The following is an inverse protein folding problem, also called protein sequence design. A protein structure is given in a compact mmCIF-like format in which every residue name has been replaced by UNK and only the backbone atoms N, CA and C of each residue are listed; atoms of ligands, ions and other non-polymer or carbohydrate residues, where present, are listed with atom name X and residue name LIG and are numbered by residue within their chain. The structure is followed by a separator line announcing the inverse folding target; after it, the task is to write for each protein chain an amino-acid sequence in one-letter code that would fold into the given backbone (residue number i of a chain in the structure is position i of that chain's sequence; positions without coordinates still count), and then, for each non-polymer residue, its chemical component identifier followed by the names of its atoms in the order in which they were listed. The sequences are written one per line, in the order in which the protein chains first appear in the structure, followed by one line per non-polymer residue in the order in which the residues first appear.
data_IF_096865784442
#
_entry.id   IF_096865784442
#
_cell.length_a   1.000
_cell.length_b   1.000
_cell.length_c   1.000
_cell.angle_alpha   90.00
_cell.angle_beta   90.00
_cell.angle_gamma   90.00
#
_symmetry.space_group_name_H-M   'P 1'
#
loop_
_entity.id
_entity.type
_entity.pdbx_description
1 polymer ?
#
# COMPACT_ATOMS: atom_id res chain seq x y z
N UNK A 1 10.39 -15.25 -13.12
CA UNK A 1 10.74 -16.31 -11.95
C UNK A 1 10.26 -17.26 -11.26
N UNK A 2 10.51 -18.59 -10.78
CA UNK A 2 10.19 -19.42 -10.15
C UNK A 2 10.23 -19.07 -9.08
N UNK A 3 11.23 -18.36 -8.41
CA UNK A 3 11.00 -18.51 -7.01
C UNK A 3 10.29 -17.27 -6.38
N UNK A 4 9.54 -16.67 -6.79
CA UNK A 4 8.01 -16.17 -6.40
C UNK A 4 7.09 -16.51 -6.47
N UNK A 5 6.87 -17.50 -7.21
CA UNK A 5 5.78 -18.78 -7.01
C UNK A 5 5.56 -19.63 -5.73
N UNK A 6 6.82 -19.65 -5.23
CA UNK A 6 6.52 -20.61 -4.03
C UNK A 6 7.37 -20.13 -2.20
N UNK A 7 7.82 -19.21 -2.78
CA UNK A 7 8.16 -18.23 -1.39
C UNK A 7 6.50 -17.30 -0.99
N UNK A 8 6.42 -17.50 0.24
CA UNK A 8 5.35 -16.98 0.80
C UNK A 8 5.36 -15.35 0.75
N UNK A 9 4.71 -14.23 0.52
CA UNK A 9 4.64 -12.83 0.49
C UNK A 9 5.23 -12.54 2.13
N UNK A 10 5.15 -13.12 2.77
CA UNK A 10 5.65 -12.43 4.11
C UNK A 10 7.36 -12.61 3.89
N UNK A 11 7.55 -14.01 3.61
CA UNK A 11 9.27 -14.03 3.56
C UNK A 11 10.17 -13.15 2.56
N UNK A 12 8.98 -12.74 1.56
CA UNK A 12 9.21 -12.17 0.42
C UNK A 12 10.03 -10.77 0.62
N UNK A 13 9.19 -10.07 1.77
CA UNK A 13 8.83 -8.41 2.59
C UNK A 13 10.10 -8.88 3.23
N UNK A 14 10.59 -9.69 4.22
CA UNK A 14 11.96 -9.81 4.73
C UNK A 14 13.18 -9.93 3.91
N UNK A 15 13.41 -10.55 2.78
CA UNK A 15 14.58 -10.50 1.95
C UNK A 15 14.63 -10.00 1.06
N UNK A 16 13.56 -8.82 0.58
CA UNK A 16 13.31 -7.44 -0.09
C UNK A 16 14.58 -6.63 -0.04
N UNK A 17 15.19 -6.47 0.98
CA UNK A 17 15.89 -5.41 1.03
C UNK A 17 17.34 -5.73 1.11
N UNK A 18 17.65 -7.25 1.41
CA UNK A 18 18.84 -7.75 1.07
C UNK A 18 19.63 -8.21 -0.46
N UNK A 19 18.44 -8.41 -1.14
CA UNK A 19 18.89 -8.78 -2.69
C UNK A 19 19.13 -8.09 -3.71
N UNK A 20 18.86 -6.87 -3.94
CA UNK A 20 18.69 -5.71 -4.80
C UNK A 20 20.22 -4.90 -4.67
N UNK A 21 20.81 -4.60 -3.22
CA UNK A 21 21.49 -4.08 -3.49
C UNK A 21 22.78 -4.22 -4.47
N UNK A 22 23.29 -5.30 -4.84
CA UNK A 22 24.23 -5.37 -5.70
C UNK A 22 23.54 -4.62 -7.46
N UNK A 23 21.82 -4.76 -7.58
CA UNK A 23 21.40 -4.40 -8.82
C UNK A 23 21.92 -2.96 -8.96
N UNK A 24 21.55 -2.51 -7.75
CA UNK A 24 21.60 -0.54 -7.33
C UNK A 24 22.74 -0.11 -8.14
N UNK A 25 23.74 -0.86 -8.01
CA UNK A 25 24.53 -0.35 -9.07
C UNK A 25 24.82 -0.15 -10.83
N UNK A 26 24.39 -1.07 -11.29
CA UNK A 26 23.86 -0.86 -12.60
C UNK A 26 22.93 0.09 -13.32
N UNK A 27 21.83 0.47 -12.43
CA UNK A 27 21.01 1.83 -11.88
C UNK A 27 21.23 3.21 -11.75
N UNK A 28 22.44 3.19 -11.20
CA UNK A 28 23.12 4.86 -10.33
C UNK A 28 22.99 5.77 -11.79
N UNK A 29 22.71 6.52 -11.53
CA UNK A 29 22.71 7.90 -12.40
C UNK A 29 21.93 9.04 -11.96
N UNK A 30 21.83 10.17 -12.72
CA UNK A 30 21.14 11.31 -12.17
C UNK A 30 20.36 11.66 -13.22
N UNK A 31 19.01 10.49 -13.62
CA UNK A 31 17.38 10.55 -14.52
C UNK A 31 16.94 11.35 -14.22
N UNK A 32 16.43 10.53 -12.83
CA UNK A 32 15.10 10.25 -11.45
C UNK A 32 16.34 10.30 -10.32
N UNK A 33 15.10 11.35 -9.67
CA UNK A 33 15.50 10.92 -8.12
C UNK A 33 13.71 10.51 -7.57
N UNK A 34 14.13 9.68 -6.96
CA UNK A 34 13.30 8.59 -5.65
C UNK A 34 12.87 9.81 -4.41
N UNK A 35 11.56 10.41 -4.60
CA UNK A 35 11.05 11.68 -3.23
C UNK A 35 11.18 11.01 -2.00
N UNK A 36 11.43 9.42 -2.07
CA UNK A 36 10.85 9.21 -0.44
C UNK A 36 12.48 8.41 -0.09
N UNK A 37 13.39 8.25 -0.92
CA UNK A 37 14.76 7.64 -0.45
C UNK A 37 15.97 9.04 -0.77
N UNK A 38 15.21 9.56 -1.48
CA UNK A 38 16.34 10.50 -2.34
C UNK A 38 17.54 9.84 -3.05
N UNK A 39 17.24 8.63 -3.33
CA UNK A 39 18.55 7.92 -4.49
C UNK A 39 18.19 8.66 -5.73
N UNK A 40 19.13 8.25 -6.52
CA UNK A 40 19.56 8.74 -8.12
C UNK A 40 19.42 8.10 -8.69
N UNK A 41 19.06 7.73 -10.21
CA UNK A 41 18.99 6.52 -10.87
C UNK A 41 18.98 7.34 -12.58
N UNK A 42 19.63 6.61 -13.19
CA UNK A 42 19.13 6.70 -14.62
C UNK A 42 17.89 6.32 -15.14
N UNK A 43 16.86 5.44 -14.59
CA UNK A 43 15.67 4.59 -14.51
C UNK A 43 15.73 4.15 -13.45
N UNK A 44 14.25 4.14 -13.05
CA UNK A 44 13.66 2.99 -12.03
C UNK A 44 13.54 1.20 -12.66
N UNK A 45 13.63 0.63 -11.86
CA UNK A 45 13.14 -1.05 -12.86
C UNK A 45 11.91 -1.26 -13.16
N UNK A 46 11.16 -2.11 -13.53
CA UNK A 46 10.23 -2.45 -14.04
C UNK A 46 9.56 -2.81 -13.39
N UNK A 47 8.43 -3.10 -13.03
CA UNK A 47 7.25 -3.60 -12.46
C UNK A 47 6.13 -3.97 -12.66
N UNK A 48 6.14 -5.39 -12.31
CA UNK A 48 4.21 -6.29 -12.64
C UNK A 48 4.66 -7.64 -13.33
N UNK A 49 3.78 -8.63 -13.49
CA UNK A 49 3.82 -9.79 -13.60
C UNK A 49 3.99 -10.20 -15.48
N UNK A 50 2.53 -9.64 -15.71
CA UNK A 50 2.20 -10.30 -17.28
C UNK A 50 2.42 -8.73 -18.18
N UNK A 51 2.22 -7.59 -17.68
CA UNK A 51 2.59 -6.44 -18.59
C UNK A 51 3.74 -5.47 -17.23
N UNK A 52 4.85 -5.64 -17.65
CA UNK A 52 5.85 -4.67 -16.90
C UNK A 52 5.57 -3.51 -17.01
N UNK A 53 5.07 -2.72 -15.93
CA UNK A 53 5.47 -1.12 -16.54
C UNK A 53 6.88 -0.86 -16.19
N UNK A 54 7.36 0.00 -17.44
CA UNK A 54 8.93 0.40 -17.20
C UNK A 54 8.99 1.50 -16.09
N UNK A 55 9.94 1.71 -15.71
CA UNK A 55 10.34 2.89 -14.92
C UNK A 55 9.81 2.78 -13.45
N UNK A 56 8.93 1.78 -12.84
CA UNK A 56 7.81 1.17 -11.66
C UNK A 56 8.51 1.50 -10.16
N UNK A 57 9.66 0.41 -10.35
CA UNK A 57 10.50 0.50 -9.27
C UNK A 57 11.26 1.10 -8.85
N UNK A 58 11.54 1.28 -7.30
CA UNK A 58 12.50 2.22 -7.25
C UNK A 58 13.79 1.26 -6.62
N UNK A 59 14.72 1.04 -6.77
CA UNK A 59 15.76 -0.05 -6.58
C UNK A 59 16.11 0.00 -5.57
N UNK A 60 16.51 1.41 -4.80
CA UNK A 60 16.88 1.10 -3.47
C UNK A 60 15.65 0.80 -1.99
N UNK A 61 14.78 1.80 -2.23
CA UNK A 61 13.15 1.84 -1.65
C UNK A 61 12.35 0.78 -1.72
N UNK A 62 11.72 0.28 -2.93
CA UNK A 62 11.14 -0.63 -3.55
C UNK A 62 9.54 0.16 -3.25
N UNK A 63 9.65 1.74 -3.54
CA UNK A 63 8.78 2.01 -3.69
C UNK A 63 8.30 2.14 -5.13
N UNK A 64 7.01 2.02 -5.54
CA UNK A 64 6.17 2.12 -6.83
C UNK A 64 5.25 3.52 -7.23
N UNK A 65 5.09 3.64 -8.09
CA UNK A 65 4.81 5.25 -8.33
C UNK A 65 3.79 5.62 -7.53
N UNK A 66 2.56 4.61 -7.26
CA UNK A 66 1.35 5.09 -5.94
C UNK A 66 1.98 5.35 -4.97
N UNK A 67 2.99 4.72 -4.55
CA UNK A 67 4.18 5.10 -3.13
C UNK A 67 4.26 6.75 -3.26
N UNK A 68 5.23 6.65 -4.20
CA UNK A 68 5.46 8.18 -4.59
C UNK A 68 4.69 9.31 -4.83
N UNK A 69 3.79 9.27 -5.34
CA UNK A 69 2.65 9.81 -5.36
C UNK A 69 2.11 9.91 -3.81
N UNK A 70 1.45 9.19 -3.52
CA UNK A 70 1.61 9.41 -1.89
C UNK A 70 1.83 10.53 -1.17
N UNK A 71 3.26 9.71 -0.97
CA UNK A 71 4.35 10.21 -0.70
C UNK A 71 4.11 12.17 -0.54
N UNK A 72 4.28 12.05 -1.97
CA UNK A 72 4.41 13.72 -2.42
C UNK A 72 3.01 14.67 -1.84
N UNK A 73 1.99 14.03 -1.71
CA UNK A 73 0.64 14.73 -1.73
C UNK A 73 0.42 14.54 -0.20
N UNK A 74 1.28 13.74 0.62
CA UNK A 74 1.54 14.16 2.38
C UNK A 74 2.21 14.72 2.74
N UNK A 75 3.37 15.39 1.80
CA UNK A 75 4.36 16.61 2.03
C UNK A 75 3.52 17.96 1.45
N UNK A 76 3.19 18.00 0.85
CA UNK A 76 2.81 18.96 -0.71
C UNK A 76 1.53 19.54 -0.01
N UNK A 77 0.28 18.86 0.73
CA UNK A 77 -1.20 18.91 0.93
C UNK A 77 -1.69 18.46 1.81
N UNK A 78 -0.64 18.15 3.15
CA UNK A 78 -1.26 17.47 4.62
C UNK A 78 -0.61 18.24 5.43
N UNK A 79 -0.65 18.14 6.48
CA UNK A 79 0.68 18.57 7.44
C UNK A 79 1.15 17.45 8.06
N UNK A 80 1.27 16.48 7.50
CA UNK A 80 1.67 15.07 7.90
C UNK A 80 3.12 15.33 8.59
N UNK A 81 4.12 15.81 7.77
CA UNK A 81 5.29 15.46 8.11
C UNK A 81 6.10 17.27 8.70
N UNK A 82 4.57 17.91 9.19
CA UNK A 82 5.16 19.35 9.83
C UNK A 82 4.51 19.22 11.34
N UNK A 83 3.64 18.02 11.89
CA UNK A 83 3.04 18.22 13.00
C UNK A 83 3.15 16.47 13.11
N UNK A 84 3.20 16.54 14.34
CA UNK A 84 3.49 14.96 15.16
C UNK A 84 2.08 13.94 15.35
N UNK A 85 1.26 13.59 14.59
CA UNK A 85 0.27 13.09 14.43
C UNK A 85 -0.15 11.30 14.79
N UNK A 86 -1.48 11.20 15.44
CA UNK A 86 -1.35 10.08 15.66
C UNK A 86 -2.27 9.11 14.47
N UNK A 87 -1.16 8.14 14.01
CA UNK A 87 -1.45 7.24 12.59
C UNK A 87 -1.53 6.00 12.71
N UNK A 88 -2.33 5.34 12.15
CA UNK A 88 -2.99 4.03 11.83
C UNK A 88 -2.49 3.76 10.18
N UNK A 89 -1.56 3.07 10.25
CA UNK A 89 -1.07 2.42 8.62
C UNK A 89 -1.40 1.00 8.53
N UNK A 90 -2.77 0.40 8.09
CA UNK A 90 -2.77 -0.68 7.67
C UNK A 90 -2.59 -0.99 6.53
N UNK A 91 -1.80 -2.39 6.89
CA UNK A 91 -1.37 -2.95 5.63
C UNK A 91 0.31 -2.16 4.98
N UNK A 92 0.90 -1.69 6.05
CA UNK A 92 1.88 -1.30 6.14
C UNK A 92 3.24 -1.17 5.13
N UNK A 93 3.31 -0.39 3.96
CA UNK A 93 4.14 -0.46 2.96
C UNK A 93 6.13 -0.11 3.40
N UNK A 94 6.59 -1.28 2.86
CA UNK A 94 8.11 -0.80 3.54
C UNK A 94 8.84 0.31 3.54
N UNK A 95 8.40 1.05 2.37
CA UNK A 95 9.11 2.15 1.78
C UNK A 95 9.15 3.03 2.90
N UNK A 96 7.28 3.44 3.19
CA UNK A 96 7.05 4.38 4.35
C UNK A 96 7.36 4.53 5.96
N UNK A 97 7.73 2.74 6.40
CA UNK A 97 7.74 2.48 7.70
C UNK A 97 8.65 3.14 8.76
N UNK A 98 10.17 3.23 8.58
CA UNK A 98 11.28 3.62 9.19
C UNK A 98 11.16 5.35 9.03
N UNK A 99 10.50 6.13 8.12
CA UNK A 99 10.09 7.29 7.74
C UNK A 99 8.99 7.83 8.90
N UNK A 100 8.23 7.33 8.42
CA UNK A 100 6.53 7.72 9.22
C UNK A 100 7.08 7.29 10.93
N UNK A 101 8.03 6.48 10.87
CA UNK A 101 8.27 5.90 12.68
C UNK A 101 9.11 7.42 13.11
N UNK A 102 10.01 7.87 12.51
CA UNK A 102 10.70 8.90 12.80
C UNK A 102 10.39 9.68 13.11
N UNK A 103 9.28 10.55 12.37
CA UNK A 103 8.55 11.62 12.04
C UNK A 103 7.86 11.77 13.52
N UNK A 104 6.58 9.92 13.36
CA UNK A 104 5.70 9.81 14.62
C UNK A 104 5.76 9.49 15.86
N UNK A 105 6.57 9.01 15.53
CA UNK A 105 7.27 7.95 17.07
C UNK A 105 6.40 6.78 17.51
N UNK A 106 6.13 6.98 18.50
CA UNK A 106 4.70 5.90 19.60
C UNK A 106 3.32 6.42 18.99
N UNK A 107 3.46 7.31 18.19
CA UNK A 107 1.88 7.54 17.78
C UNK A 107 1.84 7.38 16.57
N UNK A 108 2.60 6.38 15.91
CA UNK A 108 2.78 5.78 14.97
C UNK A 108 2.55 4.49 14.82
N UNK A 109 1.25 3.55 14.31
CA UNK A 109 0.92 2.43 14.75
C UNK A 109 0.86 1.56 13.31
N UNK A 110 1.08 0.55 12.90
CA UNK A 110 1.32 -0.23 12.05
C UNK A 110 0.28 -1.53 12.22
N UNK A 111 -1.01 -2.00 11.60
CA UNK A 111 -2.02 -3.04 11.79
C UNK A 111 -1.77 -3.55 10.47
N UNK A 112 -2.03 -5.25 10.53
CA UNK A 112 -2.25 -5.92 9.49
C UNK A 112 -3.07 -7.38 9.82
N UNK A 113 -3.79 -8.24 9.39
CA UNK A 113 -4.10 -9.39 9.63
C UNK A 113 -3.27 -10.25 9.17
N UNK A 114 -2.18 -10.26 8.94
CA UNK A 114 -1.02 -11.72 8.64
C UNK A 114 0.20 -11.00 8.83
N UNK A 115 0.97 -9.91 8.23
CA UNK A 115 1.87 -9.52 8.03
C UNK A 115 2.94 -9.64 9.10
N UNK A 116 4.31 -9.90 9.29
CA UNK A 116 4.96 -10.04 10.53
C UNK A 116 5.59 -8.47 10.46
N UNK A 117 5.43 -7.32 9.69
CA UNK A 117 5.81 -6.37 9.44
C UNK A 117 4.97 -5.17 10.59
N UNK A 118 3.65 -5.58 10.72
CA UNK A 118 2.49 -4.86 11.56
C UNK A 118 3.16 -4.79 12.73
N UNK A 119 2.81 -3.66 13.80
CA UNK A 119 2.72 -4.45 15.43
C UNK A 119 1.52 -4.56 15.59
N UNK A 120 0.54 -4.71 15.32
CA UNK A 120 -0.96 -4.86 15.87
C UNK A 120 -1.61 -5.88 14.44
N UNK A 121 -2.09 -6.91 15.19
CA UNK A 121 -2.51 -7.90 14.51
C UNK A 121 -3.98 -7.82 14.41
N UNK A 122 -4.83 -6.87 13.39
CA UNK A 122 -6.02 -6.70 13.07
C UNK A 122 -6.91 -7.17 12.06
N UNK A 123 -8.32 -6.96 11.75
CA UNK A 123 -8.56 -7.50 11.04
C UNK A 123 -9.61 -5.80 10.62
N UNK A 124 -9.34 -5.50 9.85
CA UNK A 124 -9.62 -4.11 9.20
C UNK A 124 -11.63 -3.85 9.56
N UNK A 125 -12.58 -5.04 9.73
CA UNK A 125 -14.06 -5.28 9.80
C UNK A 125 -13.98 -4.92 11.35
N UNK A 126 -12.84 -4.97 12.20
CA UNK A 126 -12.90 -5.00 13.68
C UNK A 126 -12.01 -4.08 14.06
N UNK A 127 -11.84 -3.02 13.90
CA UNK A 127 -10.39 -1.99 14.26
C UNK A 127 -10.39 -1.77 16.00
N UNK A 128 -9.58 -2.50 16.76
CA UNK A 128 -9.10 -2.94 18.04
C UNK A 128 -8.98 -1.71 18.65
N UNK A 129 -9.35 -0.51 18.20
CA UNK A 129 -9.10 1.45 19.26
C UNK A 129 -10.56 1.86 19.32
N UNK A 130 -10.68 2.31 19.96
CA UNK A 130 -11.49 3.21 20.38
C UNK A 130 -11.73 4.48 19.41
N UNK A 131 -13.40 5.00 19.39
CA UNK A 131 -13.46 6.02 18.71
C UNK A 131 -12.59 7.49 18.59
N UNK A 132 -12.64 7.87 17.40
CA UNK A 132 -11.84 9.11 17.78
C UNK A 132 -10.53 9.56 17.92
N UNK A 133 -9.84 8.08 17.59
CA UNK A 133 -8.07 8.04 18.33
C UNK A 133 -7.31 8.32 17.46
N UNK A 134 -7.82 7.89 16.24
CA UNK A 134 -6.28 8.97 15.25
C UNK A 134 -6.68 10.03 14.44
N UNK A 135 -5.32 10.91 14.00
CA UNK A 135 -5.58 12.13 13.09
C UNK A 135 -5.65 11.47 11.88
N UNK A 136 -5.44 10.41 11.60
CA UNK A 136 -5.08 9.83 10.14
C UNK A 136 -4.75 8.89 9.82
N UNK A 137 -5.43 7.96 8.73
CA UNK A 137 -5.58 6.78 8.80
C UNK A 137 -5.02 6.37 7.13
N UNK A 138 -4.45 5.21 6.85
CA UNK A 138 -3.49 5.08 5.67
C UNK A 138 -3.96 3.63 5.95
N UNK A 139 -4.62 3.41 4.65
CA UNK A 139 -5.24 1.85 4.31
C UNK A 139 -5.27 2.00 2.60
N UNK A 140 -3.98 1.22 2.15
CA UNK A 140 -3.86 1.46 0.68
C UNK A 140 -4.10 -0.40 0.01
N UNK A 141 -4.48 -0.30 -1.00
CA UNK A 141 -3.97 -1.45 -1.65
C UNK A 141 -4.66 -2.76 -0.18
N UNK A 142 -6.07 -2.21 -0.05
CA UNK A 142 -6.54 -3.91 1.16
C UNK A 142 -7.89 -3.56 0.93
N UNK A 143 -8.94 -2.84 0.57
CA UNK A 143 -10.61 -2.53 0.63
C UNK A 143 -10.36 -3.56 -0.79
N UNK A 144 -10.20 -3.80 -1.88
CA UNK A 144 -9.93 -4.98 -3.01
C UNK A 144 -9.92 -6.70 -2.51
N UNK A 145 -9.23 -6.79 -1.57
CA UNK A 145 -9.37 -7.94 -0.94
C UNK A 145 -10.29 -8.25 0.19
N UNK A 146 -11.20 -7.50 0.83
CA UNK A 146 -11.53 -7.80 2.26
C UNK A 146 -13.32 -7.87 1.42
N UNK A 147 -13.79 -8.66 2.18
CA UNK A 147 -15.31 -8.97 2.01
C UNK A 147 -16.69 -8.07 1.69
N UNK A 148 -16.00 -7.02 3.18
CA UNK A 148 -17.09 -5.77 3.28
C UNK A 148 -16.19 -4.79 3.21
N UNK A 149 -16.43 -4.06 1.89
CA UNK A 149 -15.18 -2.72 2.14
C UNK A 149 -16.17 -1.59 2.69
N UNK A 150 -17.36 -1.36 2.95
CA UNK A 150 -18.33 -0.73 3.22
C UNK A 150 -18.04 -0.69 5.11
N UNK A 151 -18.43 -2.08 5.60
CA UNK A 151 -18.07 -2.02 7.01
C UNK A 151 -16.33 -1.76 7.20
N UNK A 152 -15.70 -1.95 6.40
CA UNK A 152 -13.81 -1.67 6.74
C UNK A 152 -14.08 -0.45 6.80
N UNK A 153 -14.90 0.60 5.88
CA UNK A 153 -14.88 2.02 5.65
C UNK A 153 -15.16 2.66 6.93
N UNK A 154 -16.53 1.56 7.29
CA UNK A 154 -17.23 2.01 8.02
C UNK A 154 -16.32 2.56 9.81
N UNK A 155 -15.46 1.59 10.24
CA UNK A 155 -14.39 1.22 11.07
C UNK A 155 -13.47 2.11 11.06
N UNK A 156 -12.98 2.25 9.48
CA UNK A 156 -11.90 3.43 9.64
C UNK A 156 -12.50 4.81 9.86
N UNK A 157 -13.64 5.14 9.61
CA UNK A 157 -14.05 5.97 10.03
C UNK A 157 -14.36 6.34 11.90
N UNK A 158 -15.37 5.48 12.36
CA UNK A 158 -15.25 5.40 13.82
C UNK A 158 -13.81 5.69 14.52
N UNK A 159 -13.23 5.25 14.10
CA UNK A 159 -11.57 5.40 14.85
C UNK A 159 -10.70 6.72 14.21
N UNK A 160 -11.09 7.57 13.32
CA UNK A 160 -11.13 8.61 12.83
C UNK A 160 -11.60 9.85 14.02
N UNK A 161 -10.44 10.44 14.07
CA UNK A 161 -11.01 12.05 15.11
C UNK A 161 -12.00 12.73 13.88
N UNK A 162 -12.62 13.93 14.51
CA UNK A 162 -13.59 14.96 13.95
C UNK A 162 -12.16 15.59 13.37
N UNK A 163 -12.64 16.08 11.71
CA UNK A 163 -10.90 16.51 11.23
C UNK A 163 -10.04 15.80 10.47
N UNK A 164 -10.18 14.65 11.23
CA UNK A 164 -9.31 13.78 10.50
C UNK A 164 -9.69 13.52 9.60
N UNK A 165 -8.40 13.04 8.50
CA UNK A 165 -9.06 12.09 7.15
C UNK A 165 -8.24 10.82 6.73
N UNK A 166 -8.26 9.94 5.87
CA UNK A 166 -7.54 8.87 5.40
C UNK A 166 -7.05 8.50 4.19
N UNK A 167 -6.27 8.18 3.57
CA UNK A 167 -6.36 7.86 2.26
C UNK A 167 -6.77 6.40 2.29
N UNK A 168 -7.41 6.22 1.06
CA UNK A 168 -7.72 4.66 1.08
C UNK A 168 -7.59 4.50 -0.55
N UNK A 169 -6.46 4.25 -1.16
CA UNK A 169 -6.10 4.09 -2.21
C UNK A 169 -6.77 2.58 -2.65
N UNK A 170 -7.01 2.66 -3.83
CA UNK A 170 -7.44 0.79 -4.95
C UNK A 170 -7.30 0.89 -6.04
N UNK A 171 -6.63 -0.17 -6.63
CA UNK A 171 -6.40 -0.23 -8.10
C UNK A 171 -7.66 0.14 -8.83
N UNK A 172 -7.11 0.74 -10.03
CA UNK A 172 -8.52 0.87 -11.39
C UNK A 172 -7.57 0.39 -12.61
N UNK A 173 -8.19 -0.31 -13.03
CA UNK A 173 -7.78 -1.18 -14.28
C UNK A 173 -8.91 -0.20 -15.49
N UNK A 174 -7.79 -0.13 -16.53
CA UNK A 174 -8.24 0.81 -17.68
C UNK A 174 -8.55 -0.66 -18.69
N UNK A 175 -9.92 -0.16 -19.37
CA UNK A 175 -10.84 0.31 -18.87
C UNK A 175 -11.29 0.71 -17.63
N UNK A 176 -11.25 1.80 -16.74
CA UNK A 176 -12.17 1.87 -15.55
C UNK A 176 -14.08 1.64 -15.29
N UNK A 177 -14.68 0.72 -15.16
CA UNK A 177 -16.08 0.60 -15.24
C UNK A 177 -16.73 1.75 -14.15
N UNK A 178 -18.21 1.93 -14.94
CA UNK A 178 -18.88 3.19 -14.30
C UNK A 178 -19.30 2.79 -12.77
N UNK A 179 -19.32 1.03 -12.67
CA UNK A 179 -19.65 0.65 -11.50
C UNK A 179 -18.98 0.02 -10.97
N UNK A 180 -18.73 -0.07 -9.70
CA UNK A 180 -17.61 -1.17 -9.28
C UNK A 180 -18.47 -2.84 -9.07
N UNK A 181 -17.57 -3.88 -9.46
CA UNK A 181 -18.20 -4.81 -9.91
C UNK A 181 -17.98 -5.62 -9.19
N UNK A 182 -18.56 -6.84 -8.09
CA UNK A 182 -18.62 -7.58 -7.38
C UNK A 182 -18.90 -8.73 -7.74
N UNK A 183 -19.03 -10.08 -7.95
CA UNK A 183 -19.31 -11.25 -7.43
C UNK A 183 -18.98 -12.46 -6.52
N UNK A 184 -19.92 -12.61 -5.85
CA UNK A 184 -19.41 -13.48 -4.47
C UNK A 184 -19.43 -15.02 -4.56
N UNK A 185 -19.65 -15.77 -5.99
CA UNK A 185 -19.38 -16.64 -6.75
C UNK A 185 -18.71 -17.31 -7.28
N UNK A 186 -17.43 -16.14 -7.82
CA UNK A 186 -16.52 -16.42 -7.82
C UNK A 186 -15.55 -16.34 -6.48
N UNK A 187 -14.92 -17.74 -6.86
CA UNK A 187 -14.43 -18.10 -5.73
C UNK A 187 -12.53 -18.67 -6.28
N UNK A 188 -12.60 -19.19 -7.13
CA UNK A 188 -11.78 -19.77 -7.85
C UNK A 188 -10.75 -18.80 -7.80
N UNK A 189 -9.33 -19.09 -7.79
CA UNK A 189 -8.54 -17.59 -7.70
C UNK A 189 -8.04 -17.32 -9.41
N UNK A 190 -7.96 -18.35 -10.01
CA UNK A 190 -7.62 -18.31 -11.69
C UNK A 190 -8.94 -17.23 -12.08
N UNK A 191 -10.24 -17.55 -11.83
CA UNK A 191 -11.37 -16.46 -12.33
C UNK A 191 -11.42 -15.43 -11.34
N UNK A 192 -10.98 -15.11 -10.81
CA UNK A 192 -10.51 -13.87 -9.40
C UNK A 192 -10.08 -12.79 -10.46
N UNK A 193 -8.60 -13.85 -10.75
CA UNK A 193 -7.46 -12.80 -11.82
C UNK A 193 -8.40 -12.31 -12.90
N UNK A 194 -8.80 -13.17 -13.42
CA UNK A 194 -9.55 -12.36 -14.65
C UNK A 194 -10.74 -12.06 -14.52
N UNK A 195 -11.74 -11.28 -13.74
CA UNK A 195 -12.82 -10.64 -13.23
C UNK A 195 -12.54 -9.55 -12.59
N UNK A 196 -11.19 -9.57 -11.82
CA UNK A 196 -10.83 -8.61 -10.47
C UNK A 196 -9.37 -8.01 -10.89
N UNK A 197 -8.78 -8.96 -11.75
CA UNK A 197 -7.37 -8.67 -12.15
C UNK A 197 -6.44 -8.85 -11.27
N UNK A 198 -6.40 -9.35 -9.75
CA UNK A 198 -5.65 -10.48 -8.90
C UNK A 198 -6.40 -11.95 -8.51
N UNK A 199 -5.77 -12.72 -8.24
CA UNK A 199 -6.00 -13.89 -7.77
C UNK A 199 -6.56 -13.88 -6.25
N UNK A 200 -6.60 -13.02 -5.74
CA UNK A 200 -6.75 -12.48 -4.12
C UNK A 200 -7.54 -11.39 -3.99
N UNK A 201 -8.00 -10.65 -5.33
CA UNK A 201 -9.39 -9.35 -5.53
C UNK A 201 -11.07 -10.11 -5.41
N UNK A 202 -11.43 -9.72 -4.68
CA UNK A 202 -12.89 -9.86 -4.36
C UNK A 202 -14.14 -9.13 -5.34
N UNK A 203 -13.33 -7.99 -6.03
CA UNK A 203 -13.98 -6.65 -6.71
C UNK A 203 -13.28 -5.99 -7.37
N UNK A 204 -13.62 -5.17 -8.35
CA UNK A 204 -13.03 -4.52 -9.65
C UNK A 204 -13.79 -3.23 -8.98
N UNK A 205 -12.61 -2.08 -8.44
CA UNK A 205 -13.59 -0.42 -8.24
C UNK A 205 -14.06 0.06 -9.41
N UNK A 206 -15.31 1.08 -9.50
CA UNK A 206 -15.71 1.77 -10.45
C UNK A 206 -15.60 3.19 -10.44
N UNK A 207 -15.81 4.21 -11.28
CA UNK A 207 -15.86 5.22 -10.93
C UNK A 207 -16.68 5.72 -9.76
N UNK A 208 -17.90 5.25 -9.40
CA UNK A 208 -18.16 5.28 -8.19
C UNK A 208 -18.03 4.52 -6.51
N UNK A 209 -16.49 4.76 -6.69
CA UNK A 209 -15.65 4.69 -5.60
C UNK A 209 -14.90 6.30 -5.28
#
# INVERSE_FOLDING_TARGET
SLLIRFVPRKYLQLFSGIGLGAFDLFYIGNKVECPICHSHYRKFLPYGRINPRPNALCPSCLSLERHRLIWLYLKERTNFFSTQLDVLHIAPEPCFMKRFEKQHREKYITADIESPLARVKMDIHQIPFPENHFDVVLCNHVLEHVQDDIKAMSEIRRVLRPGGWAIMQVPFFSPVPDITFEDSSITNPRDREKAFGQDDHVRKFGKDY
#
